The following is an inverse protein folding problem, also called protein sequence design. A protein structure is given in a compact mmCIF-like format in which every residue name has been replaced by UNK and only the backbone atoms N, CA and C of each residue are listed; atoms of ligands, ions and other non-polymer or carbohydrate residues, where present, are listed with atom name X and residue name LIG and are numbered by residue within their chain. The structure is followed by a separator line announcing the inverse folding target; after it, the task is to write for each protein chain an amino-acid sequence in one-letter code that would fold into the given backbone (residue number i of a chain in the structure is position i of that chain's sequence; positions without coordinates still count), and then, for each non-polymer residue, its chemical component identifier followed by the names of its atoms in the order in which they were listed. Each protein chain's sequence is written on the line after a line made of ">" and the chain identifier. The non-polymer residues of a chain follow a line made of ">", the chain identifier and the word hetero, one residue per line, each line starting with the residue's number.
data_IF_737283624245
#
_entry.id   IF_737283624245
#
_cell.length_a   1.000
_cell.length_b   1.000
_cell.length_c   1.000
_cell.angle_alpha   90.00
_cell.angle_beta   90.00
_cell.angle_gamma   90.00
#
_symmetry.space_group_name_H-M   'P 1'
#
loop_
_entity.id
_entity.type
_entity.pdbx_description
1 polymer ?
#
# COMPACT_ATOMS: atom_id res chain seq x y z
N UNK A 1 17.83 2.36 -8.46
CA UNK A 1 16.29 2.55 -8.54
C UNK A 1 15.36 1.97 -7.93
N UNK A 2 14.11 2.26 -7.49
CA UNK A 2 13.19 1.69 -6.69
C UNK A 2 12.48 0.62 -7.90
N UNK A 3 11.71 -0.41 -7.42
CA UNK A 3 11.52 -1.80 -8.26
C UNK A 3 10.22 -1.19 -8.80
N UNK A 4 10.09 -1.60 -10.47
CA UNK A 4 8.74 -1.51 -11.25
C UNK A 4 8.96 -2.82 -12.19
N UNK A 5 7.40 -2.57 -12.20
CA UNK A 5 7.70 -3.96 -13.61
C UNK A 5 8.49 -3.64 -14.79
N UNK A 6 9.05 -4.43 -15.14
CA UNK A 6 9.46 -4.58 -16.54
C UNK A 6 8.79 -4.50 -17.69
N UNK A 7 8.69 -3.14 -18.23
CA UNK A 7 7.96 -2.83 -19.76
C UNK A 7 7.35 -3.73 -20.61
N UNK A 8 7.66 -5.13 -20.42
CA UNK A 8 7.37 -6.31 -21.45
C UNK A 8 6.94 -7.19 -19.91
N UNK A 9 6.41 -6.89 -18.73
CA UNK A 9 5.11 -7.80 -18.27
C UNK A 9 3.81 -7.25 -18.16
N UNK A 10 3.41 -8.49 -18.35
CA UNK A 10 1.99 -8.08 -18.13
C UNK A 10 1.54 -7.37 -16.59
N UNK A 11 0.80 -6.32 -17.10
CA UNK A 11 0.02 -5.54 -15.23
C UNK A 11 -1.04 -5.99 -15.18
N UNK A 12 -1.75 -7.44 -15.17
CA UNK A 12 -2.76 -7.72 -14.93
C UNK A 12 -3.05 -8.11 -13.43
N UNK A 13 -3.93 -7.42 -12.83
CA UNK A 13 -3.79 -7.64 -11.10
C UNK A 13 -4.91 -9.60 -11.35
N UNK A 14 -4.36 -10.27 -10.52
CA UNK A 14 -4.29 -11.38 -9.74
C UNK A 14 -5.34 -11.39 -8.83
N UNK A 15 -6.11 -10.04 -8.41
CA UNK A 15 -6.91 -10.22 -7.48
C UNK A 15 -7.77 -8.48 -7.78
N UNK A 16 -9.06 -8.18 -7.54
CA UNK A 16 -9.15 -7.22 -7.26
C UNK A 16 -9.98 -6.93 -6.03
N UNK A 17 -10.54 -5.63 -5.35
CA UNK A 17 -11.01 -5.53 -4.15
C UNK A 17 -12.24 -4.59 -4.70
N UNK A 18 -13.60 -4.71 -4.57
CA UNK A 18 -14.36 -3.10 -5.10
C UNK A 18 -14.16 -2.41 -3.60
N UNK A 19 -14.09 -1.07 -3.85
CA UNK A 19 -13.75 0.23 -3.40
C UNK A 19 -15.49 0.72 -2.97
N UNK A 20 -15.92 0.80 -2.22
CA UNK A 20 -17.14 0.89 -2.03
C UNK A 20 -17.29 2.61 -1.61
N UNK A 21 -18.22 3.42 -1.86
CA UNK A 21 -18.97 5.06 -2.57
C UNK A 21 -18.12 5.64 -0.75
N UNK A 22 -18.28 5.01 0.04
CA UNK A 22 -18.03 6.22 1.02
C UNK A 22 -16.53 5.30 1.96
N UNK A 23 -15.90 4.83 1.32
CA UNK A 23 -14.52 4.01 1.75
C UNK A 23 -13.31 5.11 0.62
N UNK A 24 -12.65 5.94 2.11
CA UNK A 24 -10.99 6.10 1.25
C UNK A 24 -9.98 5.54 1.57
N UNK A 25 -9.77 5.00 0.46
CA UNK A 25 -8.14 4.61 1.02
C UNK A 25 -6.93 5.18 0.47
N UNK A 26 -6.12 5.54 0.82
CA UNK A 26 -4.64 5.96 0.40
C UNK A 26 -3.55 5.29 0.89
N UNK A 27 -3.13 5.03 -0.49
CA UNK A 27 -1.46 4.33 -0.26
C UNK A 27 -0.13 5.54 -0.08
N UNK A 28 0.89 5.72 0.88
CA UNK A 28 1.97 6.28 1.05
C UNK A 28 2.94 5.62 0.98
N UNK A 29 4.17 6.35 0.03
CA UNK A 29 5.21 5.08 0.34
C UNK A 29 6.31 6.56 0.54
N UNK A 30 6.54 6.36 1.82
CA UNK A 30 7.49 7.20 3.00
C UNK A 30 8.84 7.30 1.85
N UNK A 31 9.30 6.39 1.62
CA UNK A 31 10.79 5.90 0.94
C UNK A 31 10.64 6.24 -0.64
N UNK A 32 9.94 6.88 -1.12
CA UNK A 32 9.95 7.52 -2.39
C UNK A 32 11.16 8.20 -2.59
N UNK A 33 11.86 8.20 -3.78
CA UNK A 33 12.65 8.83 -4.66
C UNK A 33 12.30 10.06 -4.66
N UNK A 34 11.12 10.14 -5.64
CA UNK A 34 10.21 10.82 -6.69
C UNK A 34 8.87 11.72 -6.16
N UNK A 35 8.72 12.61 -6.00
CA UNK A 35 7.45 13.79 -5.86
C UNK A 35 6.01 12.68 -6.39
N UNK A 36 6.34 12.18 -7.57
CA UNK A 36 5.29 11.53 -8.08
C UNK A 36 5.09 10.02 -8.33
N UNK A 37 5.07 8.93 -7.90
CA UNK A 37 5.38 7.77 -7.30
C UNK A 37 3.85 7.51 -7.76
N UNK A 38 3.57 5.94 -8.85
CA UNK A 38 2.58 5.21 -9.12
C UNK A 38 2.12 5.03 -7.68
N UNK A 39 1.13 4.57 -7.81
CA UNK A 39 0.25 4.04 -6.14
C UNK A 39 0.01 2.90 -6.46
N UNK A 40 1.51 2.09 -6.82
CA UNK A 40 2.00 0.56 -6.90
C UNK A 40 2.95 0.36 -5.50
N UNK A 41 2.52 -0.99 -5.22
CA UNK A 41 3.67 -1.54 -3.95
C UNK A 41 3.88 -2.31 -4.46
N UNK A 42 5.28 -3.22 -4.69
CA UNK A 42 6.02 -3.98 -4.80
C UNK A 42 6.42 -4.90 -3.76
N UNK A 43 6.62 -6.07 -4.12
CA UNK A 43 7.33 -6.73 -3.45
C UNK A 43 8.39 -7.73 -4.24
N UNK A 44 9.19 -8.34 -3.45
CA UNK A 44 10.67 -8.73 -3.96
C UNK A 44 10.51 -10.16 -3.83
N UNK A 45 10.90 -10.87 -4.73
CA UNK A 45 10.79 -12.33 -4.45
C UNK A 45 11.26 -13.04 -3.01
N UNK A 46 12.37 -12.29 -2.44
CA UNK A 46 12.68 -12.10 -1.03
C UNK A 46 11.40 -12.37 0.05
N UNK A 47 10.43 -11.56 -0.21
CA UNK A 47 9.54 -11.10 0.49
C UNK A 47 9.64 -9.34 1.17
N UNK A 48 10.79 -8.81 0.94
CA UNK A 48 10.92 -7.41 1.39
C UNK A 48 9.93 -6.51 0.26
N UNK A 49 9.97 -5.34 0.44
CA UNK A 49 9.45 -4.33 -0.04
C UNK A 49 9.70 -3.08 0.24
N UNK A 50 9.49 -1.78 -0.77
CA UNK A 50 9.54 -0.42 0.61
C UNK A 50 8.63 -0.47 1.20
N UNK A 51 8.85 0.48 2.85
CA UNK A 51 7.72 0.38 3.16
C UNK A 51 6.44 1.61 2.84
N UNK A 52 5.55 0.90 3.42
CA UNK A 52 4.56 1.45 2.97
C UNK A 52 3.59 1.81 4.28
N UNK A 53 2.56 3.25 3.80
CA UNK A 53 1.58 3.48 5.26
C UNK A 53 0.28 3.41 4.76
N UNK A 54 -0.96 2.87 4.82
CA UNK A 54 -2.07 2.56 4.36
C UNK A 54 -2.88 2.85 5.30
N UNK A 55 -4.11 4.28 4.41
CA UNK A 55 -5.23 4.90 5.33
C UNK A 55 -6.26 4.27 4.47
N UNK A 56 -7.08 3.94 5.56
CA UNK A 56 -8.44 3.14 5.49
C UNK A 56 -9.61 4.33 6.02
N UNK A 57 -10.71 4.93 5.58
CA UNK A 57 -11.32 5.81 6.18
C UNK A 57 -12.94 5.21 5.47
N UNK A 58 -13.74 5.06 6.66
CA UNK A 58 -15.36 5.05 6.15
C UNK A 58 -16.33 5.58 7.38
N UNK A 59 -17.73 5.26 6.98
CA UNK A 59 -18.80 5.41 7.72
C UNK A 59 -18.27 5.02 9.05
N UNK A 60 -17.67 3.89 9.24
CA UNK A 60 -17.94 2.79 10.28
C UNK A 60 -16.63 3.08 11.36
N UNK A 61 -15.24 4.31 10.63
CA UNK A 61 -14.19 4.64 11.30
C UNK A 61 -12.97 4.26 10.23
N UNK A 62 -12.08 4.69 11.29
CA UNK A 62 -10.82 4.52 10.10
C UNK A 62 -9.78 4.05 10.88
N UNK A 63 -8.91 3.43 9.92
CA UNK A 63 -7.25 2.80 10.49
C UNK A 63 -6.44 3.43 9.84
N UNK A 64 -5.27 3.06 10.14
CA UNK A 64 -3.56 3.60 9.59
C UNK A 64 -2.83 2.40 10.13
N UNK A 65 -2.06 1.62 9.15
CA UNK A 65 -1.58 0.02 9.27
C UNK A 65 0.18 1.00 8.48
N UNK A 66 1.03 0.40 9.42
CA UNK A 66 2.11 0.49 8.40
C UNK A 66 3.08 -0.42 8.24
N UNK A 67 3.53 -0.99 7.20
CA UNK A 67 4.52 -2.19 6.71
C UNK A 67 5.58 -2.35 7.06
N UNK A 68 6.13 -3.18 7.85
CA UNK A 68 7.70 -2.73 7.98
C UNK A 68 8.20 -3.96 6.95
N UNK A 69 9.34 -3.06 6.15
CA UNK A 69 9.94 -3.77 5.47
C UNK A 69 10.80 -5.04 5.68
N UNK A 70 10.71 -4.75 7.15
CA UNK A 70 12.53 -6.41 7.97
C UNK A 70 11.65 -7.58 8.22
N UNK A 71 9.70 -6.97 8.87
CA UNK A 71 9.51 -8.32 9.64
C UNK A 71 8.28 -9.11 8.58
N UNK A 72 8.33 -8.28 6.81
CA UNK A 72 7.11 -8.63 6.11
C UNK A 72 5.36 -8.69 6.77
N UNK A 73 5.15 -7.64 7.55
CA UNK A 73 3.99 -7.66 8.50
C UNK A 73 3.56 -6.32 8.56
N UNK A 74 2.23 -5.43 8.28
CA UNK A 74 1.75 -4.21 8.42
C UNK A 74 1.26 -4.58 10.14
N UNK A 75 1.60 -3.38 10.66
CA UNK A 75 1.40 -3.06 12.41
C UNK A 75 0.08 -1.40 12.26
N UNK A 76 -1.01 -1.94 12.83
CA UNK A 76 -1.73 -0.70 13.32
C UNK A 76 -1.59 0.26 14.05
N UNK A 77 -1.19 1.41 13.77
CA UNK A 77 -0.87 2.47 14.56
C UNK A 77 -1.51 3.56 14.70
N UNK A 78 -2.91 3.37 14.31
CA UNK A 78 -4.04 4.08 14.22
C UNK A 78 -5.07 3.18 14.23
N UNK A 79 -6.07 3.85 15.24
CA UNK A 79 -7.41 2.83 14.93
C UNK A 79 -8.43 3.55 15.54
N UNK A 80 -9.53 4.40 15.05
CA UNK A 80 -10.76 4.72 15.64
C UNK A 80 -11.86 4.42 15.04
N UNK A 81 -12.79 3.03 15.87
CA UNK A 81 -13.94 3.14 15.12
C UNK A 81 -15.15 3.97 15.60
N UNK A 82 -16.54 4.27 15.05
CA UNK A 82 -17.21 5.00 15.44
C UNK A 82 -18.29 4.48 15.70
#
# INVERSE_FOLDING_TARGET
>A
QPAAFLKTEPHDPIDTMPIARHEKWRLELPAALSKKVPAEWIFWESGVCEPARIRFASDDGSWTTEYSPLSGLGEIISYAAR
#
